data_IF_365090564658
#
_entry.id   IF_365090564658
#
_cell.length_a   1.000
_cell.length_b   1.000
_cell.length_c   1.000
_cell.angle_alpha   90.00
_cell.angle_beta   90.00
_cell.angle_gamma   90.00
#
_symmetry.space_group_name_H-M   'P 1'
#
loop_
_entity.id
_entity.type
_entity.pdbx_description
1 polymer ?
#
# COMPACT_ATOMS: atom_id res chain seq x y z
N UNK A 1 -5.44 13.70 -10.30
CA UNK A 1 -5.75 13.61 -8.74
C UNK A 1 -5.25 14.61 -7.68
N UNK A 2 -5.67 15.27 -6.86
CA UNK A 2 -4.51 16.68 -6.08
C UNK A 2 -3.85 15.81 -5.53
N UNK A 3 -2.38 16.47 -4.77
CA UNK A 3 -1.91 15.96 -4.10
C UNK A 3 -1.90 15.84 -2.65
N UNK A 4 -3.07 15.89 -1.96
CA UNK A 4 -3.59 15.98 -0.71
C UNK A 4 -4.74 14.72 -0.74
N UNK A 5 -5.35 14.00 -1.76
CA UNK A 5 -5.55 12.97 -2.02
C UNK A 5 -4.96 12.17 -2.42
N UNK A 6 -3.85 12.21 -2.86
CA UNK A 6 -3.05 10.64 -2.84
C UNK A 6 -2.33 10.90 -2.01
N UNK A 7 -1.93 12.00 -1.00
CA UNK A 7 -1.41 11.62 0.62
C UNK A 7 -2.49 10.90 1.63
N UNK A 8 -3.62 11.38 1.33
CA UNK A 8 -5.04 10.58 1.87
C UNK A 8 -5.05 9.48 2.13
N UNK A 9 -5.33 9.15 0.95
CA UNK A 9 -5.30 7.54 0.11
C UNK A 9 -3.81 6.66 0.77
N UNK A 10 -2.92 7.57 0.61
CA UNK A 10 -1.53 6.25 1.12
C UNK A 10 -1.38 6.11 2.89
N UNK A 11 -2.31 7.24 3.30
CA UNK A 11 -2.30 7.13 4.49
C UNK A 11 -3.22 5.93 5.21
N UNK A 12 -4.43 6.21 4.40
CA UNK A 12 -5.87 5.14 5.12
C UNK A 12 -5.03 3.84 4.17
N UNK A 13 -4.06 3.68 3.15
CA UNK A 13 -3.79 2.18 3.00
C UNK A 13 -2.94 1.80 4.18
N UNK A 14 -2.04 2.61 4.82
CA UNK A 14 -0.87 1.87 5.63
C UNK A 14 -1.68 1.82 7.02
N UNK A 15 -2.38 2.48 7.15
CA UNK A 15 -3.44 1.87 8.43
C UNK A 15 -4.07 0.79 7.99
N UNK A 16 -4.96 0.47 6.74
CA UNK A 16 -5.06 -0.75 5.68
C UNK A 16 -4.18 -1.88 6.18
N UNK A 17 -2.78 -1.54 5.93
CA UNK A 17 -1.37 -2.62 5.98
C UNK A 17 -1.30 -2.65 7.56
N UNK A 18 -1.31 -1.65 8.59
CA UNK A 18 -1.08 -1.86 9.64
C UNK A 18 -2.29 -2.89 10.56
N UNK A 19 -3.38 -2.24 10.14
CA UNK A 19 -4.35 -3.33 10.49
C UNK A 19 -4.36 -5.04 10.07
N UNK A 20 -3.95 -5.12 8.86
CA UNK A 20 -4.19 -6.42 8.41
C UNK A 20 -2.77 -7.09 8.94
N UNK A 21 -1.63 -6.58 9.59
CA UNK A 21 -0.53 -7.19 10.26
C UNK A 21 -1.14 -7.54 11.56
N UNK A 22 -2.26 -6.71 12.46
CA UNK A 22 -2.08 -7.11 13.36
C UNK A 22 -3.07 -7.89 13.58
N UNK A 23 -4.36 -8.07 12.62
CA UNK A 23 -5.11 -9.43 12.84
C UNK A 23 -4.26 -10.62 12.16
N UNK A 24 -3.16 -10.54 11.59
CA UNK A 24 -2.27 -11.82 11.47
C UNK A 24 -1.24 -12.26 12.69
N UNK A 25 -1.08 -11.16 13.60
CA UNK A 25 -0.50 -11.59 14.40
C UNK A 25 -0.92 -11.77 15.97
N UNK A 26 -2.49 -11.81 15.64
CA UNK A 26 -3.38 -11.45 17.02
C UNK A 26 -3.94 -13.00 16.69
N UNK A 27 -4.09 -13.92 15.27
CA UNK A 27 -4.68 -14.56 15.06
C UNK A 27 -6.35 -14.45 14.95
N UNK A 28 -6.56 -13.52 15.22
CA UNK A 28 -8.14 -13.46 14.81
C UNK A 28 -9.26 -13.40 13.69
N UNK A 29 -9.27 -14.84 13.56
CA UNK A 29 -10.52 -15.54 13.05
C UNK A 29 -11.90 -14.79 12.47
N UNK A 30 -12.59 -14.96 11.81
CA UNK A 30 -13.79 -14.27 11.11
C UNK A 30 -13.79 -13.56 10.15
N UNK A 31 -15.17 -13.12 9.23
CA UNK A 31 -15.10 -12.53 8.19
C UNK A 31 -14.81 -11.07 8.27
N UNK A 32 -14.24 -10.59 9.52
CA UNK A 32 -13.56 -9.14 9.42
C UNK A 32 -12.53 -9.18 8.61
N UNK A 33 -11.38 -10.47 9.24
CA UNK A 33 -10.26 -10.36 8.74
C UNK A 33 -10.11 -10.87 7.29
N UNK A 34 -11.06 -11.84 6.57
CA UNK A 34 -11.23 -11.82 4.84
C UNK A 34 -11.73 -10.39 4.83
N UNK A 35 -12.23 -9.35 4.90
CA UNK A 35 -13.01 -8.66 4.38
C UNK A 35 -11.59 -7.66 4.22
N UNK A 36 -10.67 -7.50 5.19
CA UNK A 36 -9.75 -6.60 5.94
C UNK A 36 -8.15 -7.32 4.83
N UNK A 37 -8.08 -8.80 4.42
CA UNK A 37 -7.14 -8.49 3.83
C UNK A 37 -7.24 -9.12 2.35
N UNK A 38 -8.98 -8.88 1.97
CA UNK A 38 -9.03 -8.83 0.58
C UNK A 38 -9.31 -7.21 0.20
N UNK A 39 -9.22 -6.24 0.97
CA UNK A 39 -9.21 -4.76 0.72
C UNK A 39 -7.44 -4.80 0.81
N UNK A 40 -6.85 -4.98 1.38
CA UNK A 40 -4.96 -5.04 1.46
C UNK A 40 -4.69 -5.60 -0.13
N UNK A 41 -5.23 -7.02 -0.02
CA UNK A 41 -4.71 -7.50 -1.58
C UNK A 41 -5.42 -6.57 -2.80
N UNK A 42 -6.19 -6.09 -2.91
CA UNK A 42 -6.79 -5.51 -4.14
C UNK A 42 -6.26 -3.99 -4.32
N UNK A 43 -5.93 -3.57 -2.86
CA UNK A 43 -5.58 -1.66 -3.03
C UNK A 43 -4.03 -1.90 -3.28
N UNK A 44 -3.39 -2.49 -1.60
CA UNK A 44 -2.37 -1.47 -1.48
C UNK A 44 -1.11 -2.25 -2.49
N UNK A 45 -1.02 -3.05 -2.69
CA UNK A 45 0.15 -3.35 -3.73
C UNK A 45 0.26 -2.82 -4.52
N UNK A 46 -0.76 -2.80 -5.81
CA UNK A 46 -1.03 -1.42 -6.61
C UNK A 46 -0.61 -0.27 -6.35
N UNK A 47 -1.30 0.23 -5.04
CA UNK A 47 -1.29 1.44 -5.10
C UNK A 47 -0.07 2.26 -4.58
N UNK A 48 1.04 1.14 -3.66
CA UNK A 48 2.22 1.67 -3.26
C UNK A 48 3.10 1.28 -4.77
N UNK A 49 2.97 0.85 -5.56
CA UNK A 49 3.89 1.39 -6.62
C UNK A 49 2.94 2.51 -7.84
N UNK A 50 2.18 2.23 -8.22
CA UNK A 50 1.57 3.20 -9.00
C UNK A 50 1.08 4.43 -8.61
N UNK A 51 1.70 4.78 -7.34
CA UNK A 51 1.65 6.02 -6.83
C UNK A 51 2.82 6.92 -7.49
N UNK A 52 4.24 6.17 -7.64
CA UNK A 52 4.84 6.79 -8.40
C UNK A 52 4.73 7.57 -9.42
N UNK A 53 4.45 6.79 -10.29
CA UNK A 53 3.81 6.97 -11.49
C UNK A 53 3.24 8.05 -12.12
N UNK A 54 2.40 8.76 -10.93
CA UNK A 54 1.42 9.73 -10.93
C UNK A 54 0.56 9.61 -12.24
N UNK A 55 -0.37 8.82 -12.45
CA UNK A 55 -1.21 8.78 -13.40
C UNK A 55 -2.19 10.03 -13.82
N UNK A 56 -2.31 10.51 -15.02
CA UNK A 56 -3.15 11.93 -15.15
C UNK A 56 -4.34 11.63 -14.61
N UNK A 57 -5.01 10.78 -15.01
CA UNK A 57 -6.73 10.82 -14.36
C UNK A 57 -7.47 10.04 -13.13
N UNK A 58 -7.58 10.38 -12.40
CA UNK A 58 -8.20 9.68 -11.21
C UNK A 58 -8.94 7.68 -11.43
N UNK A 59 -9.46 8.10 -12.69
CA UNK A 59 -9.87 6.75 -13.25
C UNK A 59 -9.04 5.52 -13.61
N UNK A 60 -7.99 6.44 -14.62
CA UNK A 60 -6.86 5.44 -14.97
C UNK A 60 -5.85 5.17 -13.84
N UNK A 61 -5.65 5.88 -12.51
CA UNK A 61 -5.49 5.66 -11.22
C UNK A 61 -5.28 3.66 -10.85
N UNK A 62 -6.74 4.50 -10.39
CA UNK A 62 -7.40 3.34 -10.06
C UNK A 62 -7.64 2.18 -10.46
N UNK A 63 -7.89 2.32 -12.12
CA UNK A 63 -7.33 0.79 -13.04
C UNK A 63 -6.19 -0.11 -12.99
N UNK A 64 -5.44 0.70 -12.97
CA UNK A 64 -3.97 0.59 -12.72
C UNK A 64 -3.26 0.20 -11.25
N UNK A 65 -4.37 0.36 -10.38
CA UNK A 65 -3.91 0.34 -8.54
C UNK A 65 -4.39 -1.22 -8.78
N UNK A 66 -5.84 -1.36 -9.23
CA UNK A 66 -6.63 -2.79 -9.05
C UNK A 66 -5.98 -3.70 -10.28
N UNK A 67 -5.61 -3.41 -11.42
CA UNK A 67 -5.15 -4.08 -12.45
C UNK A 67 -3.77 -4.68 -11.93
N UNK A 68 -2.81 -3.74 -11.42
CA UNK A 68 -1.22 -4.18 -10.79
C UNK A 68 -1.17 -4.51 -9.40
N UNK A 69 -2.64 -4.71 -8.94
CA UNK A 69 -2.93 -5.19 -7.74
C UNK A 69 -3.06 -7.33 -7.81
N UNK A 70 -3.50 -7.63 -8.58
CA UNK A 70 -4.40 -8.40 -9.51
C UNK A 70 -2.91 -9.17 -9.80
N UNK A 71 -2.39 -8.40 -10.89
CA UNK A 71 -1.19 -8.78 -10.83
C UNK A 71 -0.28 -9.46 -10.33
N UNK A 72 0.25 -8.98 -9.40
CA UNK A 72 1.20 -8.94 -8.63
C UNK A 72 0.56 -10.29 -7.60
N UNK A 73 -1.13 -10.37 -7.31
CA UNK A 73 -1.51 -11.84 -6.58
C UNK A 73 -1.25 -12.81 -7.10
N UNK A 74 -1.34 -12.84 -8.56
CA UNK A 74 -1.09 -13.77 -9.57
C UNK A 74 0.00 -14.51 -9.50
N UNK A 75 1.04 -13.25 -9.68
CA UNK A 75 2.30 -13.82 -10.08
C UNK A 75 2.45 -14.21 -8.16
N UNK A 76 2.42 -13.82 -7.47
CA UNK A 76 2.38 -14.51 -5.67
C UNK A 76 2.08 -15.80 -5.75
N UNK A 77 1.15 -16.15 -6.42
CA UNK A 77 0.63 -17.41 -6.37
C UNK A 77 1.12 -18.66 -7.20
N UNK A 78 1.22 -18.28 -8.62
CA UNK A 78 2.33 -18.99 -9.27
C UNK A 78 3.60 -19.26 -8.72
N UNK A 79 4.32 -18.17 -8.19
CA UNK A 79 5.54 -17.96 -7.77
C UNK A 79 5.41 -19.24 -6.53
N UNK A 80 4.23 -19.34 -5.73
CA UNK A 80 3.70 -20.55 -4.54
C UNK A 80 3.75 -21.79 -4.91
N UNK A 81 3.49 -21.66 -5.99
CA UNK A 81 3.15 -23.08 -6.98
C UNK A 81 4.37 -23.68 -7.14
N UNK A 82 5.39 -22.75 -7.67
CA UNK A 82 6.55 -23.39 -8.24
C UNK A 82 7.45 -23.83 -7.54
N UNK A 83 7.07 -23.04 -6.03
CA UNK A 83 8.69 -22.96 -4.94
C UNK A 83 7.93 -24.18 -3.90
N UNK A 84 7.16 -22.94 -2.68
CA UNK A 84 7.05 -24.30 -1.54
C UNK A 84 5.68 -23.29 -1.19
N UNK A 85 4.37 -23.95 -1.15
CA UNK A 85 2.98 -23.26 -0.39
C UNK A 85 3.32 -22.57 1.05
N UNK A 86 4.13 -21.57 0.81
CA UNK A 86 3.74 -21.25 2.11
C UNK A 86 2.75 -19.40 1.78
N UNK A 87 1.78 -19.46 2.03
CA UNK A 87 0.84 -18.47 2.09
C UNK A 87 1.26 -17.60 3.45
N UNK A 88 1.17 -17.72 4.34
CA UNK A 88 1.73 -16.97 5.98
C UNK A 88 3.29 -15.85 5.33
N UNK A 89 3.87 -16.78 4.60
CA UNK A 89 5.67 -16.05 4.46
C UNK A 89 5.10 -15.36 3.53
N UNK A 90 4.50 -15.63 2.12
CA UNK A 90 4.56 -14.87 1.05
C UNK A 90 3.30 -13.33 1.15
N UNK A 91 2.66 -13.62 1.88
CA UNK A 91 1.54 -12.42 2.85
C UNK A 91 2.16 -11.63 3.34
N UNK A 92 3.54 -12.23 4.21
CA UNK A 92 3.97 -11.06 5.45
C UNK A 92 5.20 -9.93 4.03
N UNK A 93 5.65 -10.95 3.55
CA UNK A 93 6.62 -10.19 2.91
C UNK A 93 5.75 -9.48 1.67
N UNK A 94 4.64 -9.85 1.13
CA UNK A 94 3.88 -8.21 0.30
C UNK A 94 3.36 -7.16 1.28
N UNK A 95 3.20 -8.07 2.51
CA UNK A 95 3.40 -6.27 3.80
C UNK A 95 3.67 -5.61 4.00
N UNK A 96 5.23 -6.69 4.12
CA UNK A 96 6.21 -5.88 4.56
C UNK A 96 6.89 -4.26 3.58
N UNK A 97 6.95 -4.97 2.34
CA UNK A 97 7.37 -4.29 1.08
C UNK A 97 6.87 -3.27 0.93
N UNK A 98 5.05 -3.24 0.93
CA UNK A 98 3.70 -2.72 1.02
C UNK A 98 4.11 -1.19 1.69
N UNK A 99 4.31 -1.96 3.07
CA UNK A 99 4.72 -1.57 4.30
C UNK A 99 5.86 -0.21 4.43
N UNK A 100 6.62 -0.56 3.77
CA UNK A 100 7.91 0.12 3.35
C UNK A 100 8.02 1.27 2.68
N UNK A 101 7.13 0.62 1.25
CA UNK A 101 7.15 1.94 0.26
C UNK A 101 6.15 3.16 0.34
N UNK A 102 4.90 2.63 1.02
CA UNK A 102 3.62 3.38 1.56
C UNK A 102 4.32 4.53 2.32
N UNK A 103 5.50 4.37 3.34
CA UNK A 103 5.99 4.97 4.55
C UNK A 103 7.15 6.41 3.77
N UNK A 104 7.57 5.52 2.68
CA UNK A 104 8.49 6.63 2.19
C UNK A 104 8.01 7.29 1.12
N UNK A 105 6.66 7.01 0.13
CA UNK A 105 5.67 7.99 -0.29
C UNK A 105 5.08 8.95 0.47
N UNK A 106 5.04 9.11 1.88
CA UNK A 106 4.62 9.77 2.85
C UNK A 106 5.45 10.89 3.54
N UNK A 107 6.88 9.81 3.44
CA UNK A 107 7.94 10.75 4.05
C UNK A 107 8.47 11.43 2.74
N UNK A 108 8.54 11.02 1.37
CA UNK A 108 8.93 11.90 0.65
C UNK A 108 7.74 13.46 -0.13
N UNK A 109 6.72 12.94 0.42
CA UNK A 109 5.54 13.77 0.43
C UNK A 109 5.60 15.15 1.18
N UNK A 110 6.15 15.02 2.49
CA UNK A 110 6.20 15.77 3.90
C UNK A 110 7.60 16.76 3.68
N UNK A 111 8.55 16.23 3.07
CA UNK A 111 9.90 17.31 2.62
C UNK A 111 9.72 18.28 1.99
N UNK A 112 8.83 18.48 1.15
CA UNK A 112 8.82 20.03 0.96
C UNK A 112 8.10 21.22 1.89
N UNK A 113 7.08 20.54 2.98
CA UNK A 113 6.35 21.22 3.51
C UNK A 113 7.38 22.12 4.89
N UNK A 114 7.99 21.30 5.06
CA UNK A 114 9.14 21.40 6.06
C UNK A 114 9.98 22.52 5.72
N UNK A 115 10.77 22.30 4.48
CA UNK A 115 11.58 23.46 4.07
C UNK A 115 10.98 24.99 3.70
N UNK A 116 9.77 24.98 3.80
CA UNK A 116 9.26 26.54 3.47
C UNK A 116 9.09 27.10 5.18
N UNK A 117 8.52 26.11 6.33
CA UNK A 117 8.95 26.43 7.26
C UNK A 117 10.48 26.67 8.01
N UNK A 118 11.41 26.43 7.71
CA UNK A 118 12.54 26.74 8.29
C UNK A 118 12.95 28.30 7.66
N UNK A 119 12.21 28.47 6.19
CA UNK A 119 12.73 29.45 5.66
C UNK A 119 12.14 30.90 5.92
N UNK A 120 10.80 30.89 6.88
CA UNK A 120 9.95 32.10 7.36
C UNK A 120 10.25 32.16 8.22
N UNK A 121 11.19 31.87 9.26
CA UNK A 121 11.17 32.42 10.79
C UNK A 121 12.59 33.12 10.87
N UNK A 122 13.02 33.78 9.89
CA UNK A 122 14.30 34.82 9.65
C UNK A 122 13.65 36.40 9.65
N UNK A 123 12.96 36.92 10.64
CA UNK A 123 12.74 38.00 10.27
C UNK A 123 12.05 38.36 11.70
#
# INVERSE_FOLDING_TARGET
MTPRTTIAVSAALLVLTLVTAALAVTGLTGPVRLCVTLLFFLAVPGWSVVAFFRPGTSSLTWALVLATSVALDLLGGELMLLTQWQPAVASAAVLGVCGVLLVVHLATARRPALSMLSRGGGR
#
